data_IF_701208797371
#
_entry.id   IF_701208797371
#
_cell.length_a   1.000
_cell.length_b   1.000
_cell.length_c   1.000
_cell.angle_alpha   90.00
_cell.angle_beta   90.00
_cell.angle_gamma   90.00
#
_symmetry.space_group_name_H-M   'P 1'
#
loop_
_entity.id
_entity.type
_entity.pdbx_description
1 polymer ?
#
# COMPACT_ATOMS: atom_id res chain seq x y z
N UNK A 1 -10.07 20.22 -35.16
CA UNK A 1 -10.41 19.40 -34.22
C UNK A 1 -9.56 18.57 -33.11
N UNK A 2 -9.22 18.72 -32.16
CA UNK A 2 -7.73 17.65 -31.70
C UNK A 2 -7.86 16.68 -30.61
N UNK A 3 -7.39 15.84 -30.84
CA UNK A 3 -7.32 15.08 -29.98
C UNK A 3 -6.07 14.72 -29.57
N UNK A 4 -5.49 14.04 -28.55
CA UNK A 4 -4.71 13.71 -27.94
C UNK A 4 -5.27 12.24 -26.90
N UNK A 5 -3.73 11.28 -26.86
CA UNK A 5 -3.78 10.62 -26.07
C UNK A 5 -2.21 10.48 -24.98
N UNK A 6 -2.39 9.93 -24.27
CA UNK A 6 -1.58 10.28 -23.29
C UNK A 6 -1.21 8.55 -22.74
N UNK A 7 -0.28 7.80 -22.13
CA UNK A 7 -0.45 6.49 -21.84
C UNK A 7 0.97 6.24 -20.94
N UNK A 8 0.90 6.07 -19.66
CA UNK A 8 1.89 5.80 -18.83
C UNK A 8 1.95 4.56 -18.24
N UNK A 9 2.78 3.81 -18.29
CA UNK A 9 3.08 2.29 -18.12
C UNK A 9 4.21 2.23 -16.90
N UNK A 10 4.53 1.89 -15.62
CA UNK A 10 5.15 1.72 -15.14
C UNK A 10 5.26 0.68 -14.16
N UNK A 11 6.23 -0.21 -14.30
CA UNK A 11 6.42 -1.76 -13.48
C UNK A 11 7.92 -1.83 -12.77
N UNK A 12 7.75 -2.12 -11.34
CA UNK A 12 9.43 -2.26 -10.99
C UNK A 12 8.73 -3.28 -10.01
N UNK A 13 10.06 -4.03 -9.05
CA UNK A 13 10.13 -4.97 -8.53
C UNK A 13 11.34 -4.90 -7.84
N UNK A 14 11.33 -4.33 -6.36
CA UNK A 14 12.51 -3.96 -5.62
C UNK A 14 13.27 -5.11 -5.57
N UNK A 15 13.40 -6.50 -5.31
CA UNK A 15 13.88 -7.25 -4.96
C UNK A 15 15.73 -7.39 -4.98
N UNK A 16 15.97 -6.52 -6.30
CA UNK A 16 17.45 -6.25 -6.96
C UNK A 16 17.75 -5.20 -6.10
N UNK A 17 17.34 -4.39 -5.37
CA UNK A 17 17.64 -3.55 -4.22
C UNK A 17 17.36 -4.23 -2.77
N UNK A 18 16.90 -5.34 -2.19
CA UNK A 18 16.48 -4.93 -0.93
C UNK A 18 17.52 -6.61 -1.18
N UNK A 19 18.25 -7.06 -1.68
CA UNK A 19 19.02 -8.56 -2.06
C UNK A 19 20.26 -8.16 -1.77
N UNK A 20 20.89 -6.90 -1.39
CA UNK A 20 22.07 -6.44 -1.74
C UNK A 20 22.21 -5.38 -0.03
N UNK A 21 21.07 -5.77 0.83
CA UNK A 21 21.19 -4.82 2.04
C UNK A 21 21.09 -6.10 2.80
N UNK A 22 21.88 -6.16 4.13
CA UNK A 22 22.12 -7.15 5.12
C UNK A 22 20.74 -7.21 6.00
N UNK A 23 19.99 -7.43 5.32
CA UNK A 23 18.42 -7.73 5.66
C UNK A 23 18.03 -8.85 7.00
N UNK A 24 17.83 -8.93 7.97
CA UNK A 24 17.07 -9.78 8.41
C UNK A 24 16.05 -10.84 8.10
N UNK A 25 15.73 -10.83 6.96
CA UNK A 25 14.86 -11.19 6.41
C UNK A 25 14.58 -11.18 4.87
N UNK A 26 13.93 -11.86 4.03
CA UNK A 26 13.06 -12.24 2.72
C UNK A 26 12.18 -10.80 1.97
N UNK A 27 12.13 -9.64 1.40
CA UNK A 27 11.45 -8.97 1.30
C UNK A 27 11.03 -8.56 0.18
N UNK A 28 9.84 -8.92 -0.56
CA UNK A 28 9.59 -8.50 -2.08
C UNK A 28 8.43 -7.84 -1.80
N UNK A 29 9.23 -6.60 -3.02
CA UNK A 29 7.63 -5.68 -3.20
C UNK A 29 7.78 -5.23 -4.69
N UNK A 30 6.48 -4.98 -5.42
CA UNK A 30 6.62 -4.70 -6.90
C UNK A 30 5.19 -3.86 -6.79
N UNK A 31 5.37 -3.26 -7.78
CA UNK A 31 4.48 -2.26 -8.18
C UNK A 31 4.38 -2.03 -9.61
N UNK A 32 2.94 -1.87 -10.01
CA UNK A 32 2.43 -1.84 -12.03
C UNK A 32 1.46 -0.54 -11.68
N UNK A 33 1.94 0.42 -12.61
CA UNK A 33 0.63 1.37 -12.50
C UNK A 33 0.70 1.75 -13.87
N UNK A 34 -0.24 1.93 -14.37
CA UNK A 34 -1.24 2.29 -15.51
C UNK A 34 -1.79 3.38 -15.34
N UNK A 35 -1.75 3.95 -16.81
CA UNK A 35 -2.49 5.43 -16.86
C UNK A 35 -2.82 5.61 -18.17
N UNK A 36 -4.10 6.30 -17.98
CA UNK A 36 -4.72 6.88 -19.90
C UNK A 36 -5.45 8.08 -19.71
N UNK A 37 -4.84 9.28 -20.19
CA UNK A 37 -5.84 10.14 -20.67
C UNK A 37 -6.10 10.46 -22.30
N UNK A 38 -7.29 10.24 -22.37
CA UNK A 38 -7.66 10.45 -23.68
C UNK A 38 -8.58 12.36 -23.87
N UNK A 39 -8.52 13.04 -24.55
CA UNK A 39 -9.06 14.08 -24.66
C UNK A 39 -9.35 14.12 -26.07
N UNK A 40 -10.41 15.05 -26.50
CA UNK A 40 -11.04 15.26 -28.14
C UNK A 40 -12.02 16.24 -27.74
N UNK A 41 -11.70 17.24 -28.71
CA UNK A 41 -12.59 18.62 -29.28
C UNK A 41 -13.69 18.15 -30.29
N UNK A 42 -15.03 18.46 -29.38
CA UNK A 42 -16.34 17.80 -30.02
C UNK A 42 -16.87 19.34 -30.45
N UNK A 43 -15.75 19.69 -31.75
CA UNK A 43 -16.37 20.87 -32.12
C UNK A 43 -15.53 21.98 -31.25
N UNK A 44 -16.34 23.74 -31.62
CA UNK A 44 -15.81 24.63 -30.68
C UNK A 44 -16.02 24.60 -29.55
N UNK A 45 -16.63 24.26 -29.48
CA UNK A 45 -17.42 24.31 -27.80
C UNK A 45 -17.36 23.31 -27.04
N UNK A 46 -17.17 21.97 -27.13
CA UNK A 46 -17.27 20.67 -26.39
C UNK A 46 -15.96 20.59 -26.07
N UNK A 47 -15.38 19.80 -25.06
CA UNK A 47 -14.21 19.12 -24.73
C UNK A 47 -14.72 17.83 -24.04
N UNK A 48 -14.43 16.50 -24.34
CA UNK A 48 -14.40 15.57 -23.89
C UNK A 48 -13.21 15.46 -23.31
N UNK A 49 -12.64 14.57 -21.53
CA UNK A 49 -11.76 14.42 -21.29
C UNK A 49 -12.16 12.77 -20.86
N UNK A 50 -11.35 11.92 -21.19
CA UNK A 50 -11.37 10.45 -20.19
C UNK A 50 -10.44 10.02 -19.94
N UNK A 51 -10.22 9.38 -18.16
CA UNK A 51 -9.11 9.04 -18.05
C UNK A 51 -8.65 8.15 -16.59
N UNK A 52 -8.27 7.35 -16.62
CA UNK A 52 -8.15 5.93 -16.52
C UNK A 52 -6.82 5.92 -15.60
N UNK A 53 -6.35 4.97 -14.25
CA UNK A 53 -5.57 4.85 -13.75
C UNK A 53 -5.80 3.40 -13.01
N UNK A 54 -4.73 2.30 -12.91
CA UNK A 54 -5.40 1.05 -12.28
C UNK A 54 -3.68 1.12 -11.89
N UNK A 55 -3.90 1.00 -10.85
CA UNK A 55 -2.45 0.58 -9.80
C UNK A 55 -2.63 -1.08 -9.19
N UNK A 56 -1.90 -1.62 -8.92
CA UNK A 56 -1.40 -2.59 -8.25
C UNK A 56 0.06 -2.79 -7.54
N UNK A 57 -0.21 -3.11 -6.49
CA UNK A 57 0.94 -3.06 -5.29
C UNK A 57 0.86 -4.15 -5.03
N UNK A 58 2.32 -5.15 -4.11
CA UNK A 58 2.43 -6.02 -3.71
C UNK A 58 3.88 -5.94 -2.73
N UNK A 59 3.44 -6.66 -1.69
CA UNK A 59 4.14 -6.58 -0.42
C UNK A 59 4.63 -8.04 -0.18
N UNK A 60 5.59 -9.01 0.17
CA UNK A 60 5.79 -10.77 0.71
C UNK A 60 6.57 -10.08 1.49
N UNK A 61 6.70 -10.21 3.08
CA UNK A 61 8.21 -10.31 3.94
C UNK A 61 7.97 -11.79 4.86
N UNK A 62 9.49 -11.99 4.90
CA UNK A 62 9.41 -13.57 5.14
C UNK A 62 10.72 -13.72 6.17
N UNK A 63 10.25 -13.07 7.15
CA UNK A 63 11.50 -13.13 8.18
C UNK A 63 12.73 -14.29 8.54
N UNK A 64 13.61 -14.09 8.63
CA UNK A 64 14.51 -15.01 8.81
C UNK A 64 14.98 -15.06 10.11
N UNK A 65 15.83 -15.93 10.26
CA UNK A 65 16.46 -16.61 11.47
C UNK A 65 17.52 -15.10 12.17
N UNK A 66 17.26 -14.49 13.46
CA UNK A 66 18.00 -13.66 14.09
C UNK A 66 18.83 -14.26 15.36
N UNK A 67 20.04 -14.04 15.29
CA UNK A 67 21.26 -13.97 16.28
C UNK A 67 21.52 -12.82 16.83
N UNK A 68 21.84 -12.56 18.38
CA UNK A 68 21.89 -11.32 18.51
C UNK A 68 23.11 -11.74 19.98
N UNK A 69 24.21 -11.46 19.97
CA UNK A 69 24.93 -10.74 20.66
C UNK A 69 24.87 -10.38 21.42
N UNK A 70 25.14 -9.64 23.30
CA UNK A 70 25.40 -8.71 23.48
C UNK A 70 25.95 -9.00 25.41
N UNK A 71 26.52 -7.92 25.94
CA UNK A 71 27.09 -8.10 27.30
C UNK A 71 28.61 -7.56 27.29
N UNK A 72 29.41 -8.10 27.80
CA UNK A 72 30.74 -7.89 28.29
C UNK A 72 32.39 -9.25 28.13
N UNK A 73 32.92 -8.97 28.08
CA UNK A 73 34.01 -9.73 27.50
C UNK A 73 33.94 -11.01 28.57
N UNK A 74 33.22 -10.55 30.16
CA UNK A 74 33.28 -11.92 31.03
C UNK A 74 31.94 -12.67 30.79
N UNK A 75 30.61 -12.07 30.76
CA UNK A 75 29.63 -12.69 30.46
C UNK A 75 28.40 -11.72 28.93
N UNK A 76 28.51 -12.95 28.07
CA UNK A 76 27.77 -12.73 27.07
C UNK A 76 27.05 -13.39 27.29
N UNK A 77 25.68 -13.15 26.72
CA UNK A 77 24.07 -13.31 26.66
C UNK A 77 23.57 -13.34 25.11
N UNK A 78 23.03 -13.79 24.84
CA UNK A 78 22.64 -14.74 23.23
C UNK A 78 21.03 -15.35 22.72
N UNK A 79 20.48 -13.98 22.56
CA UNK A 79 19.48 -13.86 21.81
C UNK A 79 19.04 -14.93 20.82
N UNK A 80 18.65 -16.04 20.50
CA UNK A 80 18.20 -16.92 19.01
C UNK A 80 16.91 -16.28 19.17
N UNK A 81 16.50 -15.71 17.59
CA UNK A 81 14.87 -15.42 17.25
C UNK A 81 14.82 -16.24 16.10
N UNK A 82 14.34 -17.53 15.99
CA UNK A 82 13.61 -17.90 14.83
C UNK A 82 12.09 -17.32 14.27
N UNK A 83 11.71 -17.05 13.28
CA UNK A 83 10.80 -17.37 12.87
C UNK A 83 9.98 -18.33 11.66
N UNK A 84 8.42 -18.80 11.80
CA UNK A 84 7.95 -19.86 10.79
C UNK A 84 6.89 -18.53 10.52
N UNK A 85 6.48 -18.72 9.15
CA UNK A 85 5.59 -17.83 8.28
C UNK A 85 5.88 -16.74 7.49
N UNK A 86 4.98 -15.87 7.70
CA UNK A 86 5.12 -15.13 6.33
C UNK A 86 4.48 -13.88 6.52
N UNK A 87 4.18 -12.38 6.04
CA UNK A 87 3.40 -11.59 5.93
C UNK A 87 3.39 -11.20 4.63
N UNK A 88 2.06 -10.70 3.88
CA UNK A 88 1.67 -10.18 2.67
C UNK A 88 0.83 -9.33 2.36
N UNK A 89 0.73 -8.13 1.95
CA UNK A 89 -0.09 -7.02 1.58
C UNK A 89 -0.17 -7.07 0.11
N UNK A 90 -1.51 -6.72 -0.19
CA UNK A 90 -1.66 -6.68 -1.47
C UNK A 90 -2.44 -5.60 -1.66
N UNK A 91 -2.49 -4.23 -2.59
CA UNK A 91 -3.13 -3.43 -2.69
C UNK A 91 -3.48 -3.19 -4.56
N UNK A 92 -4.74 -2.93 -4.71
CA UNK A 92 -5.32 -2.90 -6.08
C UNK A 92 -6.02 -1.43 -6.18
N UNK A 93 -6.03 -0.61 -7.38
CA UNK A 93 -6.70 0.81 -7.15
C UNK A 93 -7.41 0.99 -8.84
N UNK A 94 -8.30 1.34 -9.42
CA UNK A 94 -8.92 1.89 -10.07
C UNK A 94 -9.64 2.60 -9.88
N UNK A 95 -8.87 3.77 -11.30
CA UNK A 95 -10.24 5.28 -11.13
C UNK A 95 -10.63 5.42 -12.85
N UNK A 96 -11.46 5.37 -13.10
CA UNK A 96 -11.57 6.18 -14.23
C UNK A 96 -12.65 7.46 -13.94
N UNK A 97 -12.54 8.55 -14.48
CA UNK A 97 -13.27 9.75 -14.79
C UNK A 97 -13.34 10.10 -16.28
N UNK A 98 -14.97 10.66 -16.28
CA UNK A 98 -15.38 11.81 -17.52
C UNK A 98 -15.34 13.21 -17.10
N UNK A 99 -14.90 13.61 -18.38
CA UNK A 99 -15.19 15.10 -18.03
C UNK A 99 -15.94 15.65 -19.39
N UNK A 100 -17.01 16.00 -19.19
CA UNK A 100 -17.20 17.64 -20.13
C UNK A 100 -17.24 18.46 -20.09
N UNK A 101 -16.72 19.78 -20.98
CA UNK A 101 -16.64 20.86 -20.90
C UNK A 101 -17.00 21.33 -21.74
N UNK A 102 -18.08 22.10 -21.42
CA UNK A 102 -19.03 23.24 -22.43
C UNK A 102 -18.87 24.62 -22.13
N UNK A 103 -18.19 24.95 -23.04
CA UNK A 103 -17.99 27.00 -23.57
C UNK A 103 -19.25 27.26 -23.98
N UNK A 104 -20.61 27.87 -23.22
CA UNK A 104 -21.49 28.48 -23.79
C UNK A 104 -21.29 29.58 -24.65
N UNK A 105 -20.01 30.16 -24.25
CA UNK A 105 -19.92 31.51 -24.51
C UNK A 105 -18.83 31.51 -24.33
N UNK A 106 -18.28 32.64 -24.22
CA UNK A 106 -16.16 33.44 -23.80
C UNK A 106 -16.74 33.47 -22.20
N UNK A 107 -17.73 34.10 -21.73
CA UNK A 107 -17.87 34.48 -20.16
C UNK A 107 -18.48 33.63 -19.57
N UNK A 108 -19.29 32.15 -20.59
CA UNK A 108 -19.68 31.55 -19.71
C UNK A 108 -19.69 29.90 -19.87
N UNK A 109 -19.28 29.00 -19.01
CA UNK A 109 -18.41 27.67 -18.82
C UNK A 109 -18.84 26.62 -18.05
N UNK A 110 -19.83 25.35 -18.65
CA UNK A 110 -20.18 24.06 -17.89
C UNK A 110 -19.49 23.16 -17.84
N UNK A 111 -18.78 22.89 -16.98
CA UNK A 111 -18.06 21.38 -16.43
C UNK A 111 -18.90 20.53 -15.79
N UNK A 112 -19.12 19.16 -16.78
CA UNK A 112 -19.99 18.02 -16.06
C UNK A 112 -18.84 16.99 -15.62
N UNK A 113 -18.15 16.25 -13.97
CA UNK A 113 -17.62 15.83 -14.15
C UNK A 113 -17.95 14.24 -13.51
N UNK A 114 -17.51 12.98 -13.54
CA UNK A 114 -18.38 12.11 -13.25
C UNK A 114 -16.78 10.90 -12.95
N UNK A 115 -16.65 10.21 -11.59
CA UNK A 115 -15.79 10.06 -11.28
C UNK A 115 -16.12 8.70 -10.65
N UNK A 116 -15.25 7.53 -11.22
CA UNK A 116 -15.59 5.87 -10.28
C UNK A 116 -14.48 5.90 -9.46
N UNK A 117 -13.71 5.11 -8.66
CA UNK A 117 -12.91 4.58 -7.81
C UNK A 117 -13.22 3.26 -7.01
N UNK A 118 -12.47 2.47 -7.21
CA UNK A 118 -12.32 1.54 -6.35
C UNK A 118 -11.33 1.16 -5.79
N UNK A 119 -11.05 0.58 -4.79
CA UNK A 119 -9.54 0.09 -3.71
C UNK A 119 -10.00 -1.04 -2.86
N UNK A 120 -8.91 -2.45 -3.11
CA UNK A 120 -8.70 -3.36 -2.71
C UNK A 120 -8.15 -3.45 -2.16
N UNK A 121 -8.01 -3.35 -0.73
CA UNK A 121 -6.84 -4.01 0.09
C UNK A 121 -6.85 -5.25 1.14
N UNK A 122 -5.80 -6.15 0.76
CA UNK A 122 -5.84 -7.18 1.69
C UNK A 122 -4.55 -7.43 2.36
N UNK A 123 -4.97 -7.70 3.59
CA UNK A 123 -3.16 -8.16 4.39
C UNK A 123 -3.17 -9.15 5.08
N UNK A 124 -2.32 -10.33 4.93
CA UNK A 124 -2.51 -11.48 5.83
C UNK A 124 -1.02 -11.21 6.79
N UNK A 125 -1.47 -11.96 7.43
CA UNK A 125 0.13 -12.25 8.17
C UNK A 125 0.00 -13.71 9.04
N UNK A 126 0.63 -14.55 9.20
CA UNK A 126 0.79 -15.53 10.12
C UNK A 126 2.59 -16.18 10.43
N UNK A 127 2.27 -15.52 11.60
CA UNK A 127 3.52 -15.38 11.87
C UNK A 127 4.13 -15.97 13.25
N UNK A 128 4.87 -16.80 13.18
CA UNK A 128 5.14 -17.67 15.00
C UNK A 128 6.69 -17.37 14.68
N UNK A 129 7.04 -16.38 15.70
CA UNK A 129 8.41 -16.30 16.55
C UNK A 129 8.60 -17.25 17.64
N UNK A 130 9.60 -18.10 17.37
CA UNK A 130 10.34 -18.38 19.04
C UNK A 130 11.41 -17.62 19.59
N UNK A 131 12.06 -17.79 20.71
CA UNK A 131 13.44 -17.23 20.95
C UNK A 131 13.57 -18.49 22.27
N UNK A 132 15.07 -18.24 22.47
CA UNK A 132 15.67 -18.82 23.07
C UNK A 132 17.14 -17.84 23.94
N UNK A 133 17.11 -17.81 24.90
CA UNK A 133 17.98 -16.78 25.55
C UNK A 133 18.97 -17.68 26.35
N UNK A 134 20.05 -17.49 26.25
CA UNK A 134 21.52 -18.29 26.82
C UNK A 134 22.29 -17.23 27.13
N UNK A 135 23.01 -17.85 28.32
CA UNK A 135 24.28 -17.06 28.58
C UNK A 135 25.43 -17.91 28.06
N UNK A 136 26.73 -17.35 27.38
CA UNK A 136 27.90 -17.93 26.67
C UNK A 136 28.46 -18.34 27.55
N UNK A 137 28.58 -19.04 27.90
CA UNK A 137 29.47 -19.22 28.77
C UNK A 137 31.12 -19.05 28.14
N UNK A 138 32.04 -18.36 28.53
CA UNK A 138 32.94 -18.01 27.59
C UNK A 138 34.38 -19.32 27.23
N UNK A 139 33.92 -19.16 26.06
CA UNK A 139 35.02 -19.69 24.91
C UNK A 139 34.54 -19.61 23.33
N UNK A 140 35.81 -19.29 22.91
CA UNK A 140 35.43 -18.90 21.60
C UNK A 140 35.00 -19.70 20.49
N UNK A 141 34.11 -21.18 20.78
CA UNK A 141 33.88 -22.15 20.63
C UNK A 141 32.50 -21.62 20.15
N UNK A 142 31.71 -21.66 18.70
CA UNK A 142 30.58 -21.45 18.38
C UNK A 142 29.27 -22.46 18.94
N UNK A 143 29.69 -23.36 18.61
CA UNK A 143 29.17 -24.74 19.32
C UNK A 143 28.56 -24.91 20.66
N UNK A 144 29.04 -23.97 21.58
CA UNK A 144 29.08 -23.49 22.73
C UNK A 144 27.42 -23.50 23.31
N UNK A 145 26.58 -24.11 23.34
CA UNK A 145 25.51 -23.62 24.18
C UNK A 145 25.76 -23.53 25.42
N UNK A 146 25.85 -22.22 26.12
CA UNK A 146 25.68 -21.82 27.73
C UNK A 146 24.46 -22.38 27.96
N UNK A 147 24.13 -22.07 29.31
CA UNK A 147 22.65 -22.08 29.63
C UNK A 147 21.57 -21.59 29.42
N UNK A 148 20.55 -21.97 29.23
CA UNK A 148 19.29 -21.36 28.59
C UNK A 148 18.74 -20.70 30.11
N UNK A 149 18.74 -19.23 29.86
CA UNK A 149 18.30 -18.64 30.59
C UNK A 149 16.60 -18.38 30.48
N UNK A 150 16.35 -18.41 29.34
CA UNK A 150 14.72 -18.38 28.86
C UNK A 150 14.15 -18.31 27.43
N UNK A 151 13.19 -19.03 27.21
CA UNK A 151 12.42 -18.97 26.11
C UNK A 151 10.91 -18.66 25.79
N UNK A 152 10.54 -18.40 24.83
CA UNK A 152 9.25 -18.04 24.56
C UNK A 152 8.81 -17.88 23.28
N UNK A 153 7.31 -17.84 23.00
CA UNK A 153 6.74 -17.26 21.69
C UNK A 153 5.95 -16.62 21.25
N UNK A 154 5.89 -15.92 20.43
CA UNK A 154 5.19 -15.02 20.08
C UNK A 154 4.58 -15.40 18.55
N UNK A 155 3.04 -15.49 18.77
CA UNK A 155 2.37 -15.95 17.51
C UNK A 155 1.52 -14.44 16.96
N UNK A 156 1.48 -14.64 15.75
CA UNK A 156 0.95 -13.03 15.20
C UNK A 156 0.24 -13.30 13.60
N UNK A 157 -1.57 -13.12 13.75
CA UNK A 157 -2.17 -13.73 13.03
C UNK A 157 -2.91 -12.21 12.53
N UNK A 158 -2.96 -12.06 11.15
CA UNK A 158 -3.97 -10.68 10.78
C UNK A 158 -4.40 -11.91 9.18
N UNK A 159 -5.88 -11.77 9.03
CA UNK A 159 -6.85 -11.55 7.75
C UNK A 159 -7.60 -10.30 7.73
N UNK A 160 -6.85 -9.09 7.20
CA UNK A 160 -7.63 -7.93 6.64
C UNK A 160 -8.19 -7.76 5.80
N UNK A 161 -9.53 -7.10 5.42
CA UNK A 161 -9.09 -6.93 3.89
C UNK A 161 -10.43 -5.39 3.90
N UNK A 162 -10.03 -4.78 2.86
CA UNK A 162 -10.65 -3.33 3.15
C UNK A 162 -10.75 -3.11 1.35
N UNK A 163 -12.40 -3.01 0.71
CA UNK A 163 -12.75 -2.90 0.06
C UNK A 163 -13.75 -1.69 -0.06
N UNK A 164 -13.24 -0.34 -0.85
CA UNK A 164 -14.01 0.38 -0.85
C UNK A 164 -14.19 0.72 -2.27
N UNK A 165 -15.27 1.15 -2.69
CA UNK A 165 -16.13 2.18 -3.92
C UNK A 165 -16.31 3.63 -3.64
N UNK A 166 -16.18 4.62 -4.61
CA UNK A 166 -16.43 5.57 -4.60
C UNK A 166 -17.40 6.60 -6.04
N UNK A 167 -18.28 6.79 -5.84
CA UNK A 167 -19.11 7.38 -6.98
C UNK A 167 -19.04 8.93 -6.86
N UNK A 168 -18.61 10.26 -7.88
CA UNK A 168 -18.55 11.07 -7.20
C UNK A 168 -19.09 11.69 -9.13
N UNK A 169 -20.29 13.07 -9.19
CA UNK A 169 -20.66 13.57 -10.06
C UNK A 169 -20.96 14.89 -9.92
N UNK A 170 -20.48 15.37 -10.27
CA UNK A 170 -20.28 17.04 -9.78
C UNK A 170 -20.62 18.22 -11.67
N UNK A 171 -21.21 18.84 -11.57
CA UNK A 171 -21.66 20.05 -11.90
C UNK A 171 -21.36 21.40 -11.92
N UNK A 172 -20.25 22.29 -12.44
CA UNK A 172 -19.91 23.15 -12.14
C UNK A 172 -20.05 24.25 -13.38
N UNK A 173 -20.37 26.08 -12.84
CA UNK A 173 -20.79 26.88 -13.87
C UNK A 173 -20.00 27.58 -13.38
N UNK A 174 -19.27 28.25 -14.63
CA UNK A 174 -18.50 29.41 -14.44
C UNK A 174 -18.65 30.25 -15.00
N UNK A 175 -18.82 31.73 -14.61
CA UNK A 175 -19.85 33.08 -15.49
C UNK A 175 -18.52 34.29 -15.16
N UNK A 176 -18.10 34.68 -16.17
CA UNK A 176 -17.33 36.28 -16.15
C UNK A 176 -18.65 37.20 -16.13
N UNK A 177 -18.77 37.85 -14.94
CA UNK A 177 -19.28 39.64 -15.81
C UNK A 177 -18.48 40.75 -14.95
N UNK A 178 -18.10 41.38 -16.25
CA UNK A 178 -17.37 42.29 -15.83
C UNK A 178 -16.04 42.47 -15.34
N UNK A 179 -15.86 42.76 -14.67
CA UNK A 179 -14.38 42.41 -13.74
C UNK A 179 -14.48 41.21 -12.32
N UNK A 180 -15.53 40.98 -12.46
CA UNK A 180 -15.77 39.96 -11.37
C UNK A 180 -15.95 38.48 -11.59
N UNK A 181 -15.74 37.03 -11.03
CA UNK A 181 -16.22 35.62 -12.01
C UNK A 181 -17.45 35.68 -10.62
N UNK A 182 -18.21 34.40 -11.23
CA UNK A 182 -19.21 33.48 -10.12
C UNK A 182 -18.90 32.10 -10.79
N UNK A 183 -18.52 31.43 -9.48
CA UNK A 183 -18.48 30.08 -9.60
C UNK A 183 -19.42 29.05 -8.69
N UNK A 184 -20.36 28.42 -9.52
CA UNK A 184 -21.25 27.89 -8.57
C UNK A 184 -21.62 26.27 -9.09
N UNK A 185 -21.73 24.91 -8.07
CA UNK A 185 -21.66 24.01 -8.45
C UNK A 185 -22.66 23.01 -7.64
N UNK A 186 -22.96 22.11 -7.98
CA UNK A 186 -23.43 20.80 -7.10
C UNK A 186 -22.82 19.47 -7.90
N UNK A 187 -22.33 18.74 -6.36
CA UNK A 187 -22.27 17.62 -6.09
C UNK A 187 -22.91 16.51 -5.65
N UNK A 188 -22.74 15.10 -5.99
CA UNK A 188 -23.25 14.20 -5.27
C UNK A 188 -22.31 13.51 -5.62
N UNK A 189 -21.87 12.46 -4.23
CA UNK A 189 -21.06 11.50 -3.86
C UNK A 189 -21.68 10.00 -3.31
N UNK A 190 -21.47 8.95 -3.62
CA UNK A 190 -22.00 7.68 -2.74
C UNK A 190 -20.27 7.24 -3.06
N UNK A 191 -20.60 6.78 -1.42
CA UNK A 191 -19.22 5.56 -1.34
C UNK A 191 -20.23 4.32 -0.67
N UNK A 192 -19.42 3.44 -0.88
CA UNK A 192 -19.31 1.59 -0.41
C UNK A 192 -18.08 1.34 0.33
N UNK A 193 -18.05 1.01 1.77
CA UNK A 193 -17.15 0.63 2.41
C UNK A 193 -17.70 -0.66 2.71
N UNK A 194 -16.65 -1.57 2.59
CA UNK A 194 -16.46 -3.12 3.28
C UNK A 194 -14.94 -3.14 3.89
N UNK A 195 -15.18 -3.24 5.08
CA UNK A 195 -14.10 -3.69 5.87
C UNK A 195 -14.27 -4.97 7.17
N UNK A 196 -13.20 -5.81 6.94
CA UNK A 196 -12.86 -6.84 7.66
C UNK A 196 -11.94 -6.92 8.72
N UNK A 197 -11.53 -6.63 9.89
CA UNK A 197 -10.22 -6.93 11.13
C UNK A 197 -10.70 -8.07 11.32
N UNK A 198 -9.65 -8.98 11.23
CA UNK A 198 -9.57 -10.51 12.14
C UNK A 198 -7.88 -10.74 12.14
N UNK A 199 -7.60 -9.95 13.71
CA UNK A 199 -5.80 -9.91 14.13
C UNK A 199 -6.10 -10.64 15.40
N UNK A 200 -5.35 -11.26 15.91
CA UNK A 200 -4.79 -11.96 16.82
C UNK A 200 -3.31 -12.08 17.75
N UNK A 201 -3.26 -11.64 18.39
CA UNK A 201 -1.47 -11.93 18.88
C UNK A 201 -1.86 -12.31 20.07
N UNK A 202 -0.24 -13.43 20.11
CA UNK A 202 -0.40 -14.33 21.36
C UNK A 202 1.14 -14.16 21.67
N UNK A 203 1.32 -14.23 22.88
CA UNK A 203 2.62 -14.79 24.05
C UNK A 203 2.89 -15.72 24.55
N UNK A 204 3.20 -16.71 24.18
CA UNK A 204 3.72 -18.00 25.53
C UNK A 204 5.10 -17.81 26.00
N UNK A 205 5.28 -17.78 26.77
CA UNK A 205 6.17 -17.60 28.21
C UNK A 205 6.15 -18.96 29.14
N UNK A 206 5.29 -19.90 28.85
CA UNK A 206 5.10 -21.36 29.95
C UNK A 206 6.49 -22.32 29.69
N UNK A 207 7.92 -21.74 28.43
CA UNK A 207 8.69 -22.52 28.46
C UNK A 207 9.69 -22.58 29.99
N UNK A 208 9.69 -21.93 30.88
CA UNK A 208 10.22 -22.15 31.79
C UNK A 208 10.14 -22.88 32.62
#
# INVERSE_FOLDING_TARGET
KNSYILLGLRNKKNQSLLGTQNLEGDYLSGFSDYQFLFRHDLGSKLNLSVFGNYNRGDLNISPNRRLTEFGTSDEVLRLNVNYDGEESSNYESLMAALTLAYNASNTLNFTWISSFSSIDEQENKDLLGWYAFNEKNGGLDPKNVGSLLGRGSNFAYRDNFLNTMILNTELRMYKQVRNSFIETGIRFQADRIKDRINEYNGIDTSGY
#
